data_IF_893567382007
#
_entry.id   IF_893567382007
#
_cell.length_a   1.000
_cell.length_b   1.000
_cell.length_c   1.000
_cell.angle_alpha   90.00
_cell.angle_beta   90.00
_cell.angle_gamma   90.00
#
_symmetry.space_group_name_H-M   'P 1'
#
loop_
_entity.id
_entity.type
_entity.pdbx_description
1 polymer ?
#
# COMPACT_ATOMS: atom_id res chain seq x y z
N UNK A 1 -18.25 -12.43 -5.03
CA UNK A 1 -17.21 -10.70 -4.52
C UNK A 1 -16.46 -10.93 -5.38
N UNK A 2 -15.24 -10.36 -6.66
CA UNK A 2 -14.55 -9.80 -7.83
C UNK A 2 -13.99 -8.85 -7.46
N UNK A 3 -12.51 -9.21 -6.69
CA UNK A 3 -11.65 -7.65 -6.69
C UNK A 3 -11.11 -7.59 -8.17
N UNK A 4 -10.59 -7.14 -8.74
CA UNK A 4 -9.78 -6.78 -10.44
C UNK A 4 -9.06 -5.62 -9.77
N UNK A 5 -7.52 -6.24 -10.09
CA UNK A 5 -6.39 -5.43 -9.62
C UNK A 5 -5.85 -4.36 -10.90
N UNK A 6 -5.50 -3.54 -10.68
CA UNK A 6 -4.87 -2.93 -12.04
C UNK A 6 -3.96 -3.56 -13.10
N UNK A 7 -3.79 -3.60 -14.12
CA UNK A 7 -3.07 -4.18 -15.18
C UNK A 7 -2.60 -3.41 -15.41
N UNK A 8 -0.95 -3.15 -16.09
CA UNK A 8 -0.57 -2.30 -16.93
C UNK A 8 -0.47 -0.54 -15.85
N UNK A 9 0.16 0.57 -16.43
CA UNK A 9 0.47 1.50 -16.31
C UNK A 9 -0.70 2.34 -16.51
N UNK A 10 -1.41 2.95 -15.61
CA UNK A 10 -2.66 3.68 -16.15
C UNK A 10 -2.49 4.78 -17.11
N UNK A 11 -1.25 5.37 -17.17
CA UNK A 11 -0.61 6.33 -18.30
C UNK A 11 -1.25 5.68 -20.04
N UNK A 12 -1.08 4.32 -19.77
CA UNK A 12 -1.19 3.39 -21.22
C UNK A 12 -2.40 2.70 -21.76
N UNK A 13 -2.58 2.24 -20.32
CA UNK A 13 -4.20 1.68 -20.53
C UNK A 13 -5.66 2.21 -19.73
N UNK A 14 -4.89 3.14 -19.10
CA UNK A 14 -6.42 4.23 -18.72
C UNK A 14 -6.49 3.26 -16.76
N UNK A 15 -7.77 3.63 -16.26
CA UNK A 15 -7.46 2.87 -14.89
C UNK A 15 -8.96 1.67 -15.36
N UNK A 16 -8.18 0.38 -14.68
CA UNK A 16 -9.03 -0.86 -15.37
C UNK A 16 -8.92 -1.42 -13.73
N UNK A 17 -8.68 -1.45 -12.35
CA UNK A 17 -8.62 -2.06 -11.43
C UNK A 17 -8.13 -1.35 -10.20
N UNK A 18 -8.39 -2.02 -9.38
CA UNK A 18 -8.06 -0.88 -7.65
C UNK A 18 -6.08 -1.46 -7.58
N UNK A 19 -6.09 -0.14 -6.78
CA UNK A 19 -4.40 -0.93 -5.92
C UNK A 19 -4.36 -1.89 -4.80
N UNK A 20 -3.44 -2.33 -4.59
CA UNK A 20 -3.49 -3.24 -2.94
C UNK A 20 -3.97 -2.24 -1.97
N UNK A 21 -3.44 -0.83 -1.92
CA UNK A 21 -3.76 -0.13 -1.08
C UNK A 21 -4.98 0.33 -0.80
N UNK A 22 -6.09 0.31 -2.12
CA UNK A 22 -7.65 0.66 -2.05
C UNK A 22 -8.34 -0.49 -1.37
N UNK A 23 -7.68 -1.78 -1.27
CA UNK A 23 -8.26 -3.05 -0.44
C UNK A 23 -8.30 -3.18 1.10
N UNK A 24 -6.61 -2.31 0.96
CA UNK A 24 -6.35 -2.49 2.36
C UNK A 24 -7.50 -1.46 3.36
N UNK A 25 -7.39 -0.27 2.93
CA UNK A 25 -8.41 0.85 3.03
C UNK A 25 -9.92 0.32 3.52
N UNK A 26 -10.04 -0.55 2.59
CA UNK A 26 -11.56 -1.42 2.52
C UNK A 26 -12.12 -2.60 4.00
N UNK A 27 -10.64 -2.91 4.05
CA UNK A 27 -10.59 -3.89 5.24
C UNK A 27 -10.25 -3.02 6.37
N UNK A 28 -9.52 -2.24 6.44
CA UNK A 28 -9.32 -1.05 7.66
C UNK A 28 -10.47 -0.76 8.03
N UNK A 29 -11.29 -0.32 7.75
CA UNK A 29 -12.89 0.22 7.54
C UNK A 29 -13.52 -0.27 7.81
N UNK A 30 -13.84 -1.78 7.60
CA UNK A 30 -14.19 -2.99 8.00
C UNK A 30 -14.37 -3.24 9.36
N UNK A 31 -12.79 -3.19 9.69
CA UNK A 31 -12.85 -4.06 10.73
C UNK A 31 -12.76 -3.07 11.95
N UNK A 32 -12.64 -1.76 11.57
CA UNK A 32 -12.86 -0.41 12.71
C UNK A 32 -14.44 -0.43 12.87
N UNK A 33 -15.22 -0.61 12.07
CA UNK A 33 -16.27 -1.45 12.24
C UNK A 33 -16.77 -2.23 13.31
N UNK A 34 -15.99 -3.31 13.21
CA UNK A 34 -16.20 -4.24 14.25
C UNK A 34 -15.62 -3.85 15.61
N UNK A 35 -14.15 -3.41 15.56
CA UNK A 35 -14.35 -2.83 16.50
C UNK A 35 -14.65 -2.04 17.50
N UNK A 36 -15.06 -1.28 16.78
CA UNK A 36 -15.80 0.00 17.79
C UNK A 36 -17.14 -0.40 17.99
N UNK A 37 -18.08 -1.71 18.27
CA UNK A 37 -18.87 -2.01 18.03
C UNK A 37 -19.10 -3.69 19.29
N UNK A 38 -20.04 -4.21 18.92
CA UNK A 38 -20.08 -5.54 20.01
C UNK A 38 -19.31 -6.42 19.79
N UNK A 39 -18.33 -6.48 18.33
CA UNK A 39 -17.70 -7.35 17.92
C UNK A 39 -16.00 -7.17 17.85
N UNK A 40 -16.11 -6.26 18.95
CA UNK A 40 -14.53 -5.39 19.83
C UNK A 40 -13.80 -6.85 19.85
N UNK A 41 -12.54 -7.43 19.88
CA UNK A 41 -11.70 -8.24 20.07
C UNK A 41 -10.00 -8.12 19.82
N UNK A 42 -9.34 -8.85 20.53
CA UNK A 42 -7.61 -8.48 20.03
C UNK A 42 -7.23 -8.85 19.16
N UNK A 43 -7.77 -9.95 18.61
CA UNK A 43 -7.87 -10.44 17.15
C UNK A 43 -7.91 -9.47 15.86
N UNK A 44 -9.25 -8.73 15.93
CA UNK A 44 -9.12 -7.78 15.33
C UNK A 44 -8.25 -6.59 15.54
N UNK A 45 -7.76 -5.68 16.39
CA UNK A 45 -7.29 -4.74 16.80
C UNK A 45 -5.33 -5.22 16.57
N UNK A 46 -5.15 -6.66 15.79
CA UNK A 46 -4.69 -7.11 16.02
C UNK A 46 -4.13 -7.02 14.11
N UNK A 47 -5.25 -7.37 13.66
CA UNK A 47 -5.46 -7.87 11.97
C UNK A 47 -5.13 -5.80 12.00
N UNK A 48 -5.97 -4.98 12.54
CA UNK A 48 -5.94 -3.57 12.28
C UNK A 48 -4.58 -3.15 12.10
N UNK A 49 -3.71 -3.25 13.14
CA UNK A 49 -2.26 -3.20 13.21
C UNK A 49 -1.44 -3.53 12.33
N UNK A 50 -1.29 -5.06 11.46
CA UNK A 50 -1.24 -5.43 10.48
C UNK A 50 -1.45 -4.86 9.33
N UNK A 51 -2.71 -4.24 9.31
CA UNK A 51 -3.09 -3.91 7.84
C UNK A 51 -2.68 -2.35 7.76
N UNK A 52 -2.59 -1.44 8.92
CA UNK A 52 -1.77 -0.01 9.06
C UNK A 52 -0.17 -0.60 8.91
N UNK A 53 0.50 -1.17 9.19
CA UNK A 53 1.72 -1.42 8.90
C UNK A 53 2.28 -1.78 7.17
N UNK A 54 1.30 -2.71 6.71
CA UNK A 54 1.37 -3.03 5.17
C UNK A 54 0.78 -1.78 4.51
N UNK A 55 -0.10 -0.75 4.59
CA UNK A 55 -0.55 0.47 4.28
C UNK A 55 0.57 1.31 4.22
N UNK A 56 1.69 1.69 5.12
CA UNK A 56 2.99 2.37 5.40
C UNK A 56 4.18 1.90 4.68
N UNK A 57 3.78 0.94 4.80
CA UNK A 57 4.92 -0.15 3.60
C UNK A 57 4.81 0.27 2.59
N UNK A 58 3.88 -0.05 2.06
CA UNK A 58 3.22 0.58 0.56
C UNK A 58 3.52 1.93 0.39
N UNK A 59 2.93 2.82 1.32
CA UNK A 59 3.28 4.57 0.84
C UNK A 59 5.02 4.61 1.01
N UNK A 60 5.64 3.59 1.65
CA UNK A 60 6.77 3.85 1.43
C UNK A 60 7.43 3.57 0.39
N UNK A 61 7.27 2.49 -0.16
CA UNK A 61 7.69 1.98 -1.56
C UNK A 61 7.22 3.11 -2.75
N UNK A 62 5.90 3.26 -2.55
CA UNK A 62 5.36 4.58 -3.59
C UNK A 62 6.26 5.58 -3.38
N UNK A 63 6.80 6.41 -2.19
CA UNK A 63 7.50 7.49 -2.42
C UNK A 63 9.15 7.01 -2.93
N UNK A 64 9.62 5.94 -2.93
CA UNK A 64 10.70 5.61 -3.13
C UNK A 64 10.97 5.60 -4.62
N UNK A 65 9.73 5.00 -5.01
CA UNK A 65 9.71 4.84 -6.37
C UNK A 65 9.40 6.26 -6.86
N UNK A 66 9.06 7.27 -6.56
CA UNK A 66 8.97 8.00 -7.15
C UNK A 66 10.04 9.46 -6.99
N UNK A 67 10.89 9.01 -5.81
CA UNK A 67 12.48 9.85 -5.73
C UNK A 67 13.23 9.41 -6.75
N UNK A 68 13.32 8.06 -6.91
CA UNK A 68 13.75 6.99 -8.13
C UNK A 68 13.70 7.30 -9.44
N UNK A 69 12.41 8.52 -9.57
CA UNK A 69 11.79 8.31 -11.21
C UNK A 69 11.11 7.31 -11.84
N UNK A 70 10.85 6.06 -11.45
CA UNK A 70 10.50 4.66 -11.10
C UNK A 70 8.72 4.80 -11.22
N UNK A 71 8.54 5.73 -10.79
CA UNK A 71 6.65 5.43 -10.39
C UNK A 71 5.98 5.39 -11.76
N UNK A 72 4.96 4.31 -11.61
CA UNK A 72 4.56 3.84 -12.99
C UNK A 72 5.29 3.25 -13.80
N UNK A 73 6.04 3.23 -14.13
CA UNK A 73 7.18 2.08 -14.84
C UNK A 73 7.21 0.38 -13.92
N UNK A 74 7.62 -0.74 -15.01
CA UNK A 74 7.79 -1.69 -14.21
C UNK A 74 9.40 -1.80 -14.30
N UNK A 75 10.01 -0.76 -13.67
CA UNK A 75 11.31 -0.85 -13.41
C UNK A 75 11.78 -1.22 -12.04
N UNK A 76 12.65 -1.32 -11.34
CA UNK A 76 12.45 -1.75 -9.89
C UNK A 76 13.11 -0.75 -9.50
N UNK A 77 12.40 -0.41 -7.85
CA UNK A 77 13.52 0.32 -6.82
C UNK A 77 14.05 0.13 -5.67
N UNK A 78 15.01 0.69 -5.28
CA UNK A 78 15.97 0.42 -4.36
C UNK A 78 15.52 0.29 -3.10
N UNK A 79 14.89 -0.57 -2.00
CA UNK A 79 14.62 -0.42 -1.21
C UNK A 79 15.70 -0.06 0.37
N UNK A 80 16.81 0.58 0.15
CA UNK A 80 17.94 1.08 1.35
C UNK A 80 17.61 2.36 0.86
N UNK A 81 18.41 3.37 2.13
CA UNK A 81 18.12 4.74 2.24
C UNK A 81 19.51 5.09 1.12
N UNK A 82 19.64 6.09 0.08
CA UNK A 82 20.67 6.18 -1.02
C UNK A 82 21.42 6.71 0.05
N UNK A 83 21.42 7.77 1.23
CA UNK A 83 21.71 8.83 2.42
C UNK A 83 23.41 7.81 3.12
N UNK A 84 24.36 7.56 2.31
CA UNK A 84 25.72 6.94 2.40
C UNK A 84 26.52 7.17 0.92
N UNK A 85 26.62 8.17 0.46
CA UNK A 85 27.65 8.70 -0.32
C UNK A 85 28.38 9.90 0.74
N UNK A 86 29.32 9.72 0.96
CA UNK A 86 30.22 10.85 1.32
C UNK A 86 30.75 11.50 0.04
N UNK A 87 30.37 12.43 -0.45
CA UNK A 87 31.13 13.47 -1.38
C UNK A 87 32.60 13.56 -1.09
N UNK A 88 32.65 13.18 -2.17
CA UNK A 88 34.42 12.97 -2.80
C UNK A 88 34.67 14.46 -3.60
#
# INVERSE_FOLDING_TARGET
MKIVFQHGPPAQVGLNGCRIEDVIEVLVQRLLDFQGRDLACEENATALYHLEAAREALLTRRRRRELQGVIATREAHISKDVSSTPAS
#
